data_IF_070160463398
#
_entry.id   IF_070160463398
#
_cell.length_a   1.000
_cell.length_b   1.000
_cell.length_c   1.000
_cell.angle_alpha   90.00
_cell.angle_beta   90.00
_cell.angle_gamma   90.00
#
_symmetry.space_group_name_H-M   'P 1'
#
loop_
_entity.id
_entity.type
_entity.pdbx_description
1 polymer ?
#
# COMPACT_ATOMS: atom_id res chain seq x y z
N UNK A 1 80.88 21.99 -4.72
CA UNK A 1 81.11 21.06 -5.48
C UNK A 1 80.54 19.65 -5.28
N UNK A 2 79.09 19.58 -5.66
CA UNK A 2 78.62 18.43 -5.54
C UNK A 2 77.02 18.32 -6.65
N UNK A 3 77.18 17.55 -7.39
CA UNK A 3 75.81 17.35 -8.42
C UNK A 3 75.14 16.65 -8.20
N UNK A 4 73.76 17.31 -7.70
CA UNK A 4 72.27 16.36 -7.35
C UNK A 4 71.92 16.21 -8.69
N UNK A 5 71.22 14.55 -9.00
CA UNK A 5 71.18 13.73 -9.70
C UNK A 5 69.69 13.71 -9.73
N UNK A 6 68.61 14.21 -11.31
CA UNK A 6 67.41 14.07 -10.99
C UNK A 6 66.92 12.73 -11.49
N UNK A 7 66.46 11.75 -10.54
CA UNK A 7 65.29 11.04 -10.93
C UNK A 7 63.92 11.21 -11.28
N UNK A 8 63.90 11.03 -12.57
CA UNK A 8 62.64 11.68 -12.98
C UNK A 8 61.79 9.70 -12.97
N UNK A 9 60.61 9.88 -11.49
CA UNK A 9 59.56 8.87 -11.68
C UNK A 9 58.71 9.15 -12.51
N UNK A 10 58.57 8.10 -13.41
CA UNK A 10 57.23 7.76 -14.04
C UNK A 10 56.05 7.70 -13.56
N UNK A 11 55.39 8.40 -12.93
CA UNK A 11 54.06 8.16 -12.20
C UNK A 11 52.95 7.35 -13.63
N UNK A 12 53.04 5.87 -13.83
CA UNK A 12 51.90 5.50 -14.28
C UNK A 12 50.49 5.97 -13.22
N UNK A 13 49.47 6.80 -14.27
CA UNK A 13 48.71 6.99 -13.76
C UNK A 13 47.58 5.48 -14.09
N UNK A 14 47.51 5.04 -13.55
CA UNK A 14 46.09 3.90 -13.96
C UNK A 14 44.47 4.56 -13.38
N UNK A 15 44.11 4.75 -14.51
CA UNK A 15 42.95 4.73 -14.75
C UNK A 15 41.71 4.06 -13.99
N UNK A 16 41.44 4.22 -13.19
CA UNK A 16 40.34 4.04 -12.41
C UNK A 16 39.36 3.52 -13.35
N UNK A 17 38.63 2.61 -13.93
CA UNK A 17 37.25 2.80 -14.48
C UNK A 17 36.19 2.65 -13.99
N UNK A 18 35.70 4.00 -14.61
CA UNK A 18 34.67 4.47 -13.82
C UNK A 18 33.39 3.70 -13.59
N UNK A 19 32.64 4.05 -11.80
CA UNK A 19 31.17 2.97 -11.63
C UNK A 19 30.28 3.80 -12.78
N UNK A 20 30.21 3.09 -13.05
CA UNK A 20 28.79 3.12 -13.92
C UNK A 20 27.49 2.94 -13.12
N UNK A 21 26.26 3.87 -12.95
CA UNK A 21 25.69 3.64 -12.01
C UNK A 21 24.69 2.05 -12.38
N UNK A 22 25.01 1.22 -11.68
CA UNK A 22 24.22 0.11 -11.94
C UNK A 22 22.85 0.42 -10.54
N UNK A 23 22.18 1.15 -10.72
CA UNK A 23 21.35 1.17 -10.46
C UNK A 23 19.52 0.82 -10.52
N UNK A 24 19.28 0.48 -11.70
CA UNK A 24 18.33 -0.11 -12.80
C UNK A 24 18.01 -0.89 -12.87
N UNK A 25 18.80 -1.84 -13.16
CA UNK A 25 18.86 -3.21 -13.65
C UNK A 25 18.66 -4.51 -12.70
N UNK A 26 18.91 -4.03 -11.48
CA UNK A 26 18.91 -4.92 -10.11
C UNK A 26 17.82 -5.69 -10.22
N UNK A 27 16.77 -4.90 -9.67
CA UNK A 27 15.56 -5.59 -9.54
C UNK A 27 15.13 -6.17 -10.67
N UNK A 28 15.09 -5.89 -11.80
CA UNK A 28 14.76 -6.82 -13.25
C UNK A 28 15.09 -7.94 -13.15
N UNK A 29 16.52 -8.05 -12.90
CA UNK A 29 17.88 -9.47 -12.80
C UNK A 29 16.91 -10.06 -11.61
N UNK A 30 16.79 -9.31 -10.38
CA UNK A 30 16.24 -10.19 -9.30
C UNK A 30 15.25 -11.27 -9.62
N UNK A 31 14.18 -10.71 -10.25
CA UNK A 31 13.04 -10.99 -10.67
C UNK A 31 13.21 -12.46 -11.68
N UNK A 32 14.19 -12.14 -12.63
CA UNK A 32 14.68 -13.10 -13.80
C UNK A 32 15.60 -14.40 -13.47
N UNK A 33 16.31 -14.20 -11.99
CA UNK A 33 17.37 -14.94 -11.17
C UNK A 33 16.57 -15.90 -10.09
N UNK A 34 15.15 -16.22 -10.17
CA UNK A 34 14.51 -17.09 -9.53
C UNK A 34 14.79 -18.46 -9.24
N UNK A 35 14.95 -19.12 -8.39
CA UNK A 35 15.68 -20.46 -8.41
C UNK A 35 14.12 -21.30 -8.79
N UNK A 36 14.29 -22.24 -9.21
CA UNK A 36 13.15 -23.11 -9.87
C UNK A 36 12.11 -23.71 -9.00
N UNK A 37 10.57 -22.76 -8.83
CA UNK A 37 10.22 -23.39 -8.26
C UNK A 37 8.64 -21.74 -7.43
N UNK A 38 9.51 -21.31 -7.70
CA UNK A 38 8.78 -19.50 -7.15
C UNK A 38 7.80 -18.75 -8.32
N UNK A 39 6.68 -18.97 -7.60
CA UNK A 39 5.47 -18.64 -8.31
C UNK A 39 5.91 -17.25 -9.15
N UNK A 40 5.47 -16.98 -10.01
CA UNK A 40 5.38 -15.75 -11.29
C UNK A 40 4.68 -14.60 -10.68
N UNK A 41 4.89 -13.55 -10.60
CA UNK A 41 4.25 -11.68 -10.16
C UNK A 41 2.98 -11.61 -10.70
N UNK A 42 2.66 -11.91 -11.73
CA UNK A 42 1.28 -12.47 -12.48
C UNK A 42 0.69 -13.92 -11.75
N UNK A 43 1.52 -14.62 -11.65
CA UNK A 43 0.55 -16.22 -10.54
C UNK A 43 0.66 -15.68 -9.05
N UNK A 44 1.10 -14.74 -8.48
CA UNK A 44 1.12 -14.25 -7.36
C UNK A 44 -0.25 -13.38 -7.31
N UNK A 45 -0.32 -12.69 -7.98
CA UNK A 45 -1.24 -11.65 -8.67
C UNK A 45 -2.88 -12.22 -8.74
N UNK A 46 -2.72 -13.34 -9.30
CA UNK A 46 -3.51 -14.32 -9.95
C UNK A 46 -4.54 -14.97 -8.96
N UNK A 47 -3.19 -15.72 -7.83
CA UNK A 47 -4.02 -16.19 -6.43
C UNK A 47 -4.47 -15.15 -5.68
N UNK A 48 -3.84 -13.61 -5.72
CA UNK A 48 -4.25 -12.70 -4.89
C UNK A 48 -5.59 -12.56 -5.19
N UNK A 49 -6.42 -12.51 -6.33
CA UNK A 49 -7.29 -11.99 -7.29
C UNK A 49 -8.64 -13.26 -6.92
N UNK A 50 -7.79 -14.28 -6.65
CA UNK A 50 -8.79 -16.21 -6.45
C UNK A 50 -9.32 -15.70 -5.01
N UNK A 51 -8.04 -15.30 -3.88
CA UNK A 51 -8.39 -15.55 -2.67
C UNK A 51 -8.99 -14.60 -2.07
N UNK A 52 -10.04 -13.20 -3.12
CA UNK A 52 -10.56 -12.26 -3.43
C UNK A 52 -11.99 -12.59 -3.86
N UNK A 53 -12.22 -13.93 -4.44
CA UNK A 53 -13.33 -14.18 -5.21
C UNK A 53 -13.46 -13.69 -6.48
N UNK A 54 -12.21 -13.48 -6.87
CA UNK A 54 -12.08 -13.22 -8.28
C UNK A 54 -11.76 -14.25 -9.32
N UNK A 55 -12.62 -14.95 -9.93
CA UNK A 55 -12.61 -16.27 -10.44
C UNK A 55 -12.52 -14.94 -12.15
N UNK A 56 -11.07 -15.56 -12.47
CA UNK A 56 -10.67 -14.97 -14.05
C UNK A 56 -10.56 -13.69 -14.53
N UNK A 57 -9.83 -13.04 -13.72
CA UNK A 57 -9.29 -11.60 -13.63
C UNK A 57 -9.12 -11.50 -15.18
N UNK A 58 -10.10 -10.07 -15.39
CA UNK A 58 -9.33 -9.28 -16.28
C UNK A 58 -8.13 -8.73 -16.08
N UNK A 59 -7.09 -9.03 -17.34
CA UNK A 59 -6.02 -8.65 -17.31
C UNK A 59 -5.87 -6.95 -17.15
N UNK A 60 -5.27 -6.52 -16.11
CA UNK A 60 -5.55 -5.44 -15.73
C UNK A 60 -5.04 -4.41 -17.17
N UNK A 61 -5.85 -3.11 -16.85
CA UNK A 61 -5.78 -2.34 -17.61
C UNK A 61 -4.09 -0.88 -18.22
N UNK A 62 -3.89 -1.01 -18.86
CA UNK A 62 -2.65 -0.59 -19.37
C UNK A 62 -3.16 0.92 -20.36
N UNK A 63 -3.99 1.16 -20.93
CA UNK A 63 -4.79 2.17 -20.99
C UNK A 63 -6.54 2.32 -20.80
N UNK A 64 -7.06 3.42 -20.52
CA UNK A 64 -8.20 3.79 -20.83
C UNK A 64 -9.30 2.46 -21.45
N UNK A 65 -10.11 2.14 -21.21
CA UNK A 65 -11.51 1.31 -21.50
C UNK A 65 -12.46 1.74 -22.27
N UNK A 66 -12.43 2.75 -21.93
CA UNK A 66 -13.95 3.58 -22.78
C UNK A 66 -13.59 5.20 -22.67
N UNK A 67 -14.51 6.01 -23.56
CA UNK A 67 -14.37 7.03 -23.61
C UNK A 67 -15.01 7.86 -22.60
N UNK A 68 -15.78 7.35 -21.55
CA UNK A 68 -15.72 8.07 -20.32
C UNK A 68 -14.14 8.39 -19.75
N UNK A 69 -13.75 6.81 -19.33
CA UNK A 69 -12.40 6.70 -18.69
C UNK A 69 -11.45 7.46 -19.95
N UNK A 70 -11.24 7.38 -20.80
CA UNK A 70 -9.94 8.34 -21.80
C UNK A 70 -10.56 10.15 -21.24
N UNK A 71 -11.59 10.05 -21.13
CA UNK A 71 -11.93 11.67 -20.55
C UNK A 71 -11.09 12.45 -19.14
N UNK A 72 -11.56 10.84 -18.59
CA UNK A 72 -11.61 11.66 -17.12
C UNK A 72 -9.59 11.02 -16.76
N UNK A 73 -9.04 10.77 -17.63
CA UNK A 73 -7.41 10.67 -17.68
C UNK A 73 -6.95 11.57 -18.23
N UNK A 74 -7.17 11.78 -19.45
CA UNK A 74 -6.59 13.13 -20.15
C UNK A 74 -7.45 14.58 -19.14
N UNK A 75 -7.98 14.21 -18.69
CA UNK A 75 -8.69 15.54 -17.71
C UNK A 75 -7.91 15.68 -16.54
N UNK A 76 -7.50 14.50 -15.80
CA UNK A 76 -6.56 14.60 -14.80
C UNK A 76 -4.84 15.10 -14.75
N UNK A 77 -4.75 14.26 -15.55
CA UNK A 77 -2.99 14.44 -16.43
C UNK A 77 -2.66 15.65 -17.09
N UNK A 78 -3.85 16.35 -17.69
CA UNK A 78 -3.54 17.64 -18.41
C UNK A 78 -3.75 18.48 -16.78
N UNK A 79 -4.60 18.44 -15.25
CA UNK A 79 -4.20 18.92 -14.39
C UNK A 79 -2.81 18.84 -13.72
N UNK A 80 -2.43 17.93 -13.83
CA UNK A 80 -1.29 17.43 -13.07
C UNK A 80 -0.33 18.29 -13.80
N UNK A 81 -0.44 18.05 -14.91
CA UNK A 81 0.75 18.66 -16.23
C UNK A 81 0.79 20.36 -16.11
N UNK A 82 -0.10 20.74 -15.66
CA UNK A 82 0.07 22.46 -15.68
C UNK A 82 -0.37 22.94 -14.54
N UNK A 83 -0.27 22.05 -13.38
CA UNK A 83 0.11 22.99 -11.72
C UNK A 83 1.32 22.70 -11.47
N UNK A 84 1.43 24.00 -11.29
CA UNK A 84 3.04 24.47 -10.63
C UNK A 84 3.04 24.01 -9.13
N UNK A 85 4.61 24.56 -9.03
CA UNK A 85 4.69 24.02 -7.15
C UNK A 85 4.79 22.65 -6.85
N UNK A 86 4.40 22.12 -5.69
CA UNK A 86 4.95 21.01 -5.26
C UNK A 86 3.69 19.77 -5.38
N UNK A 87 4.16 18.91 -6.03
CA UNK A 87 2.57 17.91 -6.10
C UNK A 87 3.10 16.49 -6.41
N UNK A 88 1.89 15.65 -5.98
CA UNK A 88 2.01 14.28 -6.13
C UNK A 88 1.69 13.83 -7.14
N UNK A 89 2.01 13.01 -8.22
CA UNK A 89 1.27 13.09 -9.80
C UNK A 89 1.29 10.97 -9.47
N UNK A 90 -0.08 10.33 -9.95
CA UNK A 90 0.20 9.34 -9.87
C UNK A 90 -0.48 8.74 -11.16
N UNK A 91 0.03 8.00 -12.11
CA UNK A 91 -0.87 7.33 -13.07
C UNK A 91 -1.00 5.41 -12.70
N UNK A 92 -2.09 5.41 -12.57
CA UNK A 92 -2.71 4.22 -12.55
C UNK A 92 -2.14 3.45 -13.71
N UNK A 93 -2.34 3.73 -14.54
CA UNK A 93 -1.59 2.60 -16.06
C UNK A 93 -0.43 2.64 -15.69
N UNK A 94 0.06 3.54 -15.87
CA UNK A 94 1.74 3.30 -15.30
C UNK A 94 2.15 2.72 -14.57
N UNK A 95 1.18 2.39 -13.73
CA UNK A 95 1.79 1.90 -12.18
C UNK A 95 2.82 2.97 -11.42
N UNK A 96 3.10 4.03 -11.46
CA UNK A 96 3.80 4.91 -11.38
C UNK A 96 3.82 6.24 -10.56
N UNK A 97 4.21 7.03 -9.07
CA UNK A 97 4.39 8.03 -8.73
C UNK A 97 5.24 8.84 -9.16
N UNK A 98 5.51 10.43 -9.20
CA UNK A 98 6.56 11.06 -9.31
C UNK A 98 5.78 12.00 -8.35
N UNK A 99 7.01 12.69 -7.23
CA UNK A 99 6.88 14.13 -6.93
C UNK A 99 7.54 14.85 -7.31
N UNK A 100 7.14 16.04 -7.61
CA UNK A 100 7.40 17.00 -8.50
C UNK A 100 7.11 18.25 -7.58
N UNK A 101 8.58 19.17 -7.95
CA UNK A 101 8.31 20.66 -7.67
C UNK A 101 8.78 21.49 -9.04
N UNK A 102 7.55 22.24 -9.41
CA UNK A 102 7.77 23.13 -10.89
C UNK A 102 7.80 22.40 -11.74
N UNK A 103 8.83 22.36 -12.37
CA UNK A 103 9.51 21.80 -13.78
C UNK A 103 10.29 20.39 -13.32
N UNK A 104 11.26 20.05 -11.90
CA UNK A 104 11.52 19.39 -11.26
C UNK A 104 11.14 18.01 -10.94
N UNK A 105 11.44 16.63 -11.33
CA UNK A 105 10.90 15.82 -10.68
C UNK A 105 11.66 15.09 -9.67
N UNK A 106 11.27 15.55 -8.73
CA UNK A 106 12.40 15.18 -7.29
C UNK A 106 12.06 13.12 -7.06
N UNK A 107 11.67 12.87 -7.52
CA UNK A 107 11.12 11.61 -7.46
C UNK A 107 10.31 10.99 -8.32
N UNK A 108 10.42 9.47 -9.11
CA UNK A 108 10.04 8.59 -10.20
C UNK A 108 9.87 7.11 -9.32
N UNK A 109 9.02 6.36 -9.00
CA UNK A 109 8.63 5.53 -8.33
C UNK A 109 7.72 4.70 -8.67
N UNK A 110 7.91 3.08 -8.38
CA UNK A 110 7.11 2.23 -8.78
C UNK A 110 5.73 2.34 -7.84
N UNK A 111 5.31 2.73 -8.41
CA UNK A 111 3.72 2.54 -7.17
C UNK A 111 2.77 1.55 -7.70
N UNK A 112 2.11 0.49 -6.41
CA UNK A 112 0.98 -0.14 -6.73
C UNK A 112 -0.55 -0.02 -6.15
N UNK A 113 -1.59 -0.32 -6.97
CA UNK A 113 -2.47 0.54 -7.62
C UNK A 113 -3.85 -0.03 -7.10
N UNK A 114 -5.49 0.60 -6.86
CA UNK A 114 -5.99 -0.45 -6.99
C UNK A 114 -6.30 -1.33 -7.87
N UNK A 115 -7.06 -2.73 -7.85
CA UNK A 115 -7.44 -3.44 -8.60
C UNK A 115 -8.54 -3.25 -9.90
N UNK A 116 -8.97 -2.32 -9.59
CA UNK A 116 -10.01 -2.11 -10.64
C UNK A 116 -11.08 -3.00 -10.93
N UNK A 117 -11.23 -3.26 -9.91
CA UNK A 117 -12.42 -4.39 -9.62
C UNK A 117 -13.63 -4.06 -8.68
N UNK A 118 -15.32 -4.44 -9.10
CA UNK A 118 -16.17 -4.02 -7.85
C UNK A 118 -15.92 -5.57 -7.84
N UNK A 119 -16.04 -6.17 -6.10
CA UNK A 119 -16.05 -7.09 -5.80
C UNK A 119 -17.11 -6.96 -4.00
N UNK A 120 -17.56 -8.16 -4.16
CA UNK A 120 -18.20 -8.12 -2.83
C UNK A 120 -19.24 -9.51 -2.56
N UNK A 121 -18.69 -9.91 -1.08
CA UNK A 121 -19.81 -11.73 -1.14
C UNK A 121 -21.29 -11.10 -1.37
N UNK A 122 -22.05 -12.06 -1.86
CA UNK A 122 -23.51 -12.15 -2.08
C UNK A 122 -24.36 -11.81 -0.70
N UNK A 123 -25.01 -10.61 -1.12
CA UNK A 123 -25.63 -10.01 0.33
C UNK A 123 -25.00 -8.83 1.60
N UNK A 124 -23.75 -8.81 1.68
CA UNK A 124 -23.05 -8.29 2.24
C UNK A 124 -22.66 -6.79 1.54
N UNK A 125 -22.38 -6.42 0.15
CA UNK A 125 -22.47 -5.14 -0.70
C UNK A 125 -21.29 -5.21 -1.35
N UNK A 126 -21.42 -4.00 -2.27
CA UNK A 126 -20.15 -4.26 -3.32
C UNK A 126 -19.01 -3.09 -3.40
N UNK A 127 -18.06 -3.52 -2.67
CA UNK A 127 -16.61 -2.72 -2.83
C UNK A 127 -16.15 -2.24 -4.04
N UNK A 128 -15.54 -1.25 -4.29
CA UNK A 128 -14.97 -0.34 -5.49
C UNK A 128 -13.56 -0.57 -5.06
N UNK A 129 -12.24 -1.70 -5.75
CA UNK A 129 -11.30 -1.30 -5.57
C UNK A 129 -10.26 -1.17 -6.43
N UNK A 130 -10.86 0.09 -6.83
CA UNK A 130 -10.35 0.80 -7.99
C UNK A 130 -9.50 2.10 -7.49
N UNK A 131 -8.74 2.70 -7.77
CA UNK A 131 -7.86 3.52 -7.05
C UNK A 131 -8.59 4.87 -7.85
N UNK A 132 -9.51 5.70 -7.22
CA UNK A 132 -10.24 6.71 -7.83
C UNK A 132 -9.20 7.80 -8.34
N UNK A 133 -9.44 8.41 -9.62
CA UNK A 133 -8.91 9.35 -10.48
C UNK A 133 -9.20 10.56 -9.42
N UNK A 134 -8.73 11.82 -9.59
CA UNK A 134 -9.06 13.42 -9.78
C UNK A 134 -7.87 13.69 -8.76
N UNK A 135 -7.92 15.09 -8.04
CA UNK A 135 -7.25 16.01 -7.14
C UNK A 135 -7.47 15.53 -6.08
N UNK A 136 -6.67 15.19 -5.26
CA UNK A 136 -6.85 14.95 -3.47
C UNK A 136 -5.69 15.98 -3.18
N UNK A 137 -5.59 15.85 -1.65
CA UNK A 137 -4.61 17.09 -0.57
C UNK A 137 -4.00 15.58 0.16
N UNK A 138 -2.58 15.90 0.83
CA UNK A 138 -2.27 15.13 2.00
C UNK A 138 -2.92 16.22 3.28
N UNK A 139 -3.62 15.27 3.40
CA UNK A 139 -4.37 15.74 4.72
C UNK A 139 -3.50 15.44 6.22
N UNK A 140 -3.19 13.84 6.67
CA UNK A 140 -2.26 13.95 7.21
C UNK A 140 -1.30 12.90 7.20
N UNK A 141 0.08 12.75 7.54
CA UNK A 141 1.13 11.95 7.47
C UNK A 141 1.37 11.18 9.11
N UNK A 142 1.54 9.94 9.12
CA UNK A 142 2.13 9.15 10.15
C UNK A 142 3.25 8.18 9.61
N UNK A 143 4.16 7.95 11.04
CA UNK A 143 4.94 7.19 10.72
C UNK A 143 4.90 5.77 11.71
N UNK A 144 4.80 4.35 11.36
CA UNK A 144 4.77 3.23 11.72
C UNK A 144 2.99 3.15 12.08
N UNK A 145 2.20 3.60 11.16
CA UNK A 145 1.35 3.51 10.96
C UNK A 145 0.09 2.39 11.08
N UNK A 146 -0.32 2.25 12.05
CA UNK A 146 -1.24 0.87 12.17
C UNK A 146 -2.27 1.04 11.22
N UNK A 147 -2.63 0.06 10.45
CA UNK A 147 -3.90 -0.37 9.60
C UNK A 147 -5.13 -0.87 10.03
N UNK A 148 -6.01 0.01 10.15
CA UNK A 148 -7.49 -0.38 10.44
C UNK A 148 -8.37 -0.53 9.54
N UNK A 149 -8.47 -2.30 9.01
CA UNK A 149 -8.94 -2.87 7.67
C UNK A 149 -10.67 -2.43 7.65
N UNK A 150 -11.19 -2.48 6.86
CA UNK A 150 -12.41 -2.33 6.47
C UNK A 150 -12.83 -3.80 6.79
N UNK A 151 -14.44 -4.08 6.71
CA UNK A 151 -15.52 -5.15 7.21
C UNK A 151 -14.62 -5.83 5.95
N UNK A 152 -14.94 -5.62 4.43
CA UNK A 152 -14.24 -6.49 3.89
C UNK A 152 -13.07 -7.50 3.60
N UNK A 153 -11.59 -6.54 4.80
CA UNK A 153 -10.87 -7.59 5.04
C UNK A 153 -11.06 -8.83 5.49
N UNK A 154 -12.17 -8.98 6.48
CA UNK A 154 -12.39 -10.25 7.24
C UNK A 154 -13.19 -11.23 6.40
N UNK A 155 -13.86 -10.96 5.30
CA UNK A 155 -14.36 -11.38 4.38
C UNK A 155 -13.70 -12.56 3.83
N UNK A 156 -14.26 -14.09 3.66
CA UNK A 156 -13.02 -15.37 3.50
C UNK A 156 -11.95 -15.45 4.48
N UNK A 157 -11.84 -15.04 5.45
CA UNK A 157 -10.60 -15.65 6.46
C UNK A 157 -11.61 -16.82 7.34
N UNK A 158 -12.84 -16.80 7.38
CA UNK A 158 -13.51 -18.14 8.30
C UNK A 158 -14.92 -18.03 7.46
N UNK A 159 -15.51 -19.44 7.54
CA UNK A 159 -17.01 -19.77 6.77
C UNK A 159 -18.08 -18.68 6.91
N UNK A 160 -18.30 -18.39 8.44
CA UNK A 160 -19.07 -17.39 8.81
C UNK A 160 -18.14 -16.35 10.14
N UNK A 161 -18.86 -15.04 8.95
CA UNK A 161 -18.47 -13.83 9.59
C UNK A 161 -19.38 -13.20 9.85
N UNK A 162 -19.26 -12.22 10.71
CA UNK A 162 -20.65 -11.28 11.42
C UNK A 162 -19.73 -9.99 12.15
N UNK A 163 -20.59 -8.98 11.74
CA UNK A 163 -19.71 -7.63 12.49
C UNK A 163 -20.06 -8.42 13.90
N UNK A 164 -19.30 -7.88 14.92
CA UNK A 164 -19.50 -7.85 16.54
C UNK A 164 -20.73 -7.14 16.91
N UNK A 165 -21.13 -7.78 17.21
CA UNK A 165 -22.56 -7.03 18.03
C UNK A 165 -22.78 -6.23 19.04
N UNK A 166 -23.52 -5.00 19.15
CA UNK A 166 -23.70 -3.78 19.85
C UNK A 166 -23.95 -4.54 21.42
N UNK A 167 -24.81 -5.57 22.17
CA UNK A 167 -24.82 -6.09 23.19
C UNK A 167 -23.70 -6.70 22.89
N UNK A 168 -22.67 -7.00 22.73
CA UNK A 168 -21.87 -8.12 22.92
C UNK A 168 -21.79 -9.88 22.26
N UNK A 169 -20.82 -10.43 22.71
CA UNK A 169 -21.47 -11.98 22.27
C UNK A 169 -21.67 -12.96 23.77
N UNK A 170 -22.51 -13.74 23.76
CA UNK A 170 -22.58 -14.08 25.07
C UNK A 170 -21.75 -15.73 24.77
N UNK A 171 -21.21 -16.06 25.51
CA UNK A 171 -20.72 -17.37 25.95
C UNK A 171 -21.10 -18.41 26.93
N UNK A 172 -22.41 -18.28 27.34
CA UNK A 172 -23.02 -18.62 28.25
C UNK A 172 -22.58 -18.32 29.66
N UNK A 173 -22.41 -19.35 30.56
CA UNK A 173 -21.99 -19.39 31.76
C UNK A 173 -20.37 -19.06 32.36
N UNK A 174 -19.93 -19.11 31.15
CA UNK A 174 -17.98 -18.40 30.98
C UNK A 174 -18.21 -16.54 30.60
N UNK A 175 -19.74 -15.74 30.50
CA UNK A 175 -19.25 -14.59 30.14
C UNK A 175 -19.90 -14.40 29.60
N UNK A 176 -19.34 -12.66 28.73
CA UNK A 176 -19.71 -12.17 27.73
C UNK A 176 -18.65 -11.39 27.19
N UNK A 177 -18.54 -11.79 26.00
CA UNK A 177 -17.25 -10.67 25.33
C UNK A 177 -18.07 -9.91 24.72
N UNK A 178 -17.50 -8.05 25.30
CA UNK A 178 -17.89 -7.23 25.37
C UNK A 178 -16.99 -5.97 24.91
N UNK A 179 -17.42 -4.77 24.51
CA UNK A 179 -16.19 -3.65 23.84
C UNK A 179 -16.28 -2.84 25.51
N UNK A 180 -14.70 -2.27 25.80
CA UNK A 180 -15.23 -1.12 26.56
C UNK A 180 -13.40 -0.39 26.03
N UNK A 181 -14.07 0.70 25.80
CA UNK A 181 -12.88 1.66 25.19
C UNK A 181 -13.03 1.62 24.11
N UNK A 182 -11.41 1.26 24.08
CA UNK A 182 -11.04 0.70 22.61
C UNK A 182 -10.04 -0.80 22.75
N UNK A 183 -11.28 -1.65 23.91
CA UNK A 183 -10.50 -2.58 23.29
C UNK A 183 -11.83 -4.10 23.89
N UNK A 184 -11.75 -4.97 23.34
CA UNK A 184 -12.52 -6.17 23.49
C UNK A 184 -12.15 -6.71 24.28
N UNK A 185 -13.18 -7.54 25.00
CA UNK A 185 -12.33 -8.32 26.35
C UNK A 185 -13.33 -8.96 26.94
N UNK A 186 -13.43 -10.19 27.90
CA UNK A 186 -14.39 -10.87 28.20
C UNK A 186 -14.88 -10.30 30.15
N UNK A 187 -16.28 -10.22 29.83
CA UNK A 187 -16.90 -9.90 31.24
C UNK A 187 -17.25 -11.22 31.88
N UNK A 188 -17.04 -11.68 33.24
CA UNK A 188 -17.05 -12.45 33.96
C UNK A 188 -17.38 -11.68 35.27
N UNK A 189 -18.71 -12.58 35.91
CA UNK A 189 -18.45 -11.58 37.01
C UNK A 189 -18.45 -10.89 37.97
N UNK A 190 -18.42 -9.68 37.18
CA UNK A 190 -17.94 -7.94 37.00
C UNK A 190 -16.35 -7.53 36.50
N UNK A 191 -15.51 -8.66 36.49
CA UNK A 191 -14.17 -8.77 35.80
C UNK A 191 -13.70 -8.51 34.28
N UNK A 192 -13.05 -7.33 33.91
CA UNK A 192 -13.14 -7.60 31.95
C UNK A 192 -11.25 -8.01 31.94
N UNK A 193 -11.41 -9.01 31.53
CA UNK A 193 -10.16 -9.65 31.11
C UNK A 193 -9.92 -9.15 29.44
N UNK A 194 -9.08 -8.47 29.04
CA UNK A 194 -8.65 -8.28 27.72
C UNK A 194 -8.03 -9.47 26.66
N UNK A 195 -9.11 -9.21 25.56
CA UNK A 195 -8.63 -10.40 24.59
C UNK A 195 -7.28 -9.54 23.84
N UNK A 196 -6.11 -10.05 23.69
CA UNK A 196 -4.93 -9.66 23.00
C UNK A 196 -5.30 -8.83 21.80
N UNK A 197 -4.37 -8.20 21.32
CA UNK A 197 -4.87 -7.05 19.99
C UNK A 197 -4.71 -8.30 18.97
N UNK A 198 -3.91 -9.39 18.58
CA UNK A 198 -3.25 -9.99 17.76
C UNK A 198 -4.25 -11.72 17.54
N UNK A 199 -5.09 -11.78 18.85
CA UNK A 199 -6.05 -12.77 18.70
C UNK A 199 -7.34 -12.60 18.00
N UNK A 200 -7.56 -13.34 16.85
CA UNK A 200 -8.56 -12.94 16.30
C UNK A 200 -10.39 -13.53 17.08
N UNK A 201 -11.22 -12.68 16.83
CA UNK A 201 -12.40 -12.70 17.57
C UNK A 201 -13.30 -13.85 17.39
N UNK A 202 -13.07 -15.02 17.33
CA UNK A 202 -13.49 -16.24 17.15
C UNK A 202 -14.33 -17.10 18.49
N UNK A 203 -15.59 -17.00 18.33
CA UNK A 203 -16.43 -17.53 19.01
C UNK A 203 -17.63 -18.66 18.26
N UNK A 204 -17.12 -20.04 19.24
CA UNK A 204 -18.87 -21.10 18.88
C UNK A 204 -18.43 -20.91 16.82
N UNK A 205 -17.33 -20.80 16.43
CA UNK A 205 -17.03 -21.09 14.99
C UNK A 205 -17.48 -20.07 13.71
N UNK A 206 -17.75 -18.88 14.44
CA UNK A 206 -18.08 -17.68 14.05
C UNK A 206 -16.92 -16.18 14.21
N UNK A 207 -16.08 -16.16 13.18
CA UNK A 207 -15.51 -14.93 13.22
C UNK A 207 -16.60 -13.19 13.57
N UNK A 208 -16.07 -13.08 14.47
CA UNK A 208 -16.76 -11.54 14.96
C UNK A 208 -15.76 -10.65 14.32
N UNK A 209 -15.66 -9.43 13.66
CA UNK A 209 -14.99 -8.43 13.01
C UNK A 209 -15.09 -6.93 14.03
N UNK A 210 -13.91 -7.42 14.49
CA UNK A 210 -13.40 -6.21 15.78
C UNK A 210 -14.24 -4.60 15.63
N UNK A 211 -14.67 -4.29 16.55
CA UNK A 211 -15.35 -2.99 16.59
C UNK A 211 -14.45 -1.77 16.02
N UNK A 212 -14.65 -0.95 15.23
CA UNK A 212 -13.92 0.17 14.67
C UNK A 212 -13.61 0.95 16.27
N UNK A 213 -12.02 1.83 16.03
CA UNK A 213 -11.38 2.14 17.38
C UNK A 213 -10.88 1.22 18.23
N UNK A 214 -11.23 -0.07 18.04
CA UNK A 214 -10.42 -0.76 18.79
C UNK A 214 -9.01 -1.36 18.67
N UNK A 215 -8.03 -1.77 19.54
CA UNK A 215 -6.83 -2.38 19.79
C UNK A 215 -6.75 -3.69 18.51
N UNK A 216 -7.68 -4.37 18.69
CA UNK A 216 -8.08 -6.12 18.29
C UNK A 216 -8.63 -6.01 16.76
N UNK A 217 -9.10 -4.70 16.28
CA UNK A 217 -8.87 -4.36 15.08
C UNK A 217 -7.31 -3.69 14.17
N UNK A 218 -6.53 -2.73 14.71
CA UNK A 218 -5.63 -2.90 14.60
C UNK A 218 -4.30 -4.06 13.79
N UNK A 219 -3.98 -3.82 12.80
CA UNK A 219 -2.70 -4.81 12.11
C UNK A 219 -1.68 -3.70 11.88
N UNK A 220 -0.25 -4.11 12.64
CA UNK A 220 1.00 -3.54 12.31
C UNK A 220 1.29 -3.83 11.23
N UNK A 221 2.72 -2.74 10.45
CA UNK A 221 3.28 -2.96 9.16
C UNK A 221 2.86 -3.28 7.85
N UNK A 222 1.47 -3.50 8.06
CA UNK A 222 0.53 -3.46 6.52
C UNK A 222 0.89 -2.37 5.75
N UNK A 223 0.78 -1.09 6.41
CA UNK A 223 1.28 0.19 5.31
C UNK A 223 2.46 0.58 5.70
N UNK A 224 3.48 -0.10 5.64
CA UNK A 224 5.12 0.16 6.03
C UNK A 224 5.23 1.13 6.91
N UNK A 225 6.64 1.57 7.13
CA UNK A 225 6.87 2.68 8.21
C UNK A 225 5.97 4.03 8.04
N UNK A 226 5.83 4.36 6.49
CA UNK A 226 5.21 5.83 6.42
C UNK A 226 4.06 5.65 5.56
N UNK A 227 2.50 6.26 6.11
CA UNK A 227 1.90 6.70 5.41
C UNK A 227 0.99 8.19 5.26
N UNK A 228 0.87 8.72 4.03
CA UNK A 228 0.11 10.13 4.16
C UNK A 228 -1.41 9.68 3.64
N UNK A 229 -2.01 10.32 4.39
CA UNK A 229 -3.66 10.81 3.76
C UNK A 229 -3.99 11.16 2.70
N UNK A 230 -4.99 10.97 2.25
CA UNK A 230 -5.14 11.69 1.19
C UNK A 230 -6.82 12.00 0.90
N UNK A 231 -7.46 11.30 2.04
CA UNK A 231 -9.11 11.30 2.28
C UNK A 231 -9.54 10.34 1.52
N UNK A 232 -10.78 9.97 2.27
CA UNK A 232 -11.92 8.94 1.71
C UNK A 232 -11.39 7.22 1.76
N UNK A 233 -10.41 7.33 2.83
CA UNK A 233 -9.97 6.13 3.33
C UNK A 233 -8.15 5.62 1.65
N UNK A 234 -8.21 6.32 1.12
CA UNK A 234 -7.19 6.80 -0.05
C UNK A 234 -5.61 6.88 0.77
N UNK A 235 -4.71 6.06 0.78
CA UNK A 235 -3.54 6.56 1.35
C UNK A 235 -2.54 6.23 0.06
N UNK A 236 -1.18 7.00 0.59
CA UNK A 236 0.08 6.72 -0.23
C UNK A 236 0.37 6.50 1.42
N UNK A 237 1.37 5.15 0.76
CA UNK A 237 1.85 4.18 2.32
C UNK A 237 3.12 3.18 1.59
N UNK A 238 3.64 2.93 2.54
CA UNK A 238 4.89 1.89 2.15
C UNK A 238 4.41 0.59 2.58
N UNK A 239 4.99 -0.60 2.69
CA UNK A 239 4.73 -2.34 2.53
C UNK A 239 5.58 -3.27 3.15
N UNK A 240 5.02 -4.25 4.03
CA UNK A 240 5.44 -5.22 4.69
C UNK A 240 5.46 -6.43 3.36
N UNK A 241 4.92 -5.93 2.04
CA UNK A 241 4.90 -7.41 1.07
C UNK A 241 5.39 -6.14 -0.40
N UNK A 242 6.72 -6.41 -0.88
CA UNK A 242 7.22 -5.10 -1.71
C UNK A 242 7.06 -5.61 -3.22
N UNK A 243 6.50 -6.88 -3.38
CA UNK A 243 6.25 -7.71 -4.36
C UNK A 243 5.31 -6.90 -4.85
N UNK A 244 4.10 -6.58 -4.43
CA UNK A 244 2.96 -5.74 -5.36
C UNK A 244 3.17 -4.53 -5.38
N UNK A 245 4.37 -3.93 -4.89
CA UNK A 245 4.58 -2.61 -5.81
C UNK A 245 4.70 -2.51 -7.30
N UNK A 246 4.14 -1.65 -8.03
CA UNK A 246 3.83 -2.10 -9.04
C UNK A 246 2.99 -2.71 -9.89
N UNK A 247 2.01 -3.09 -9.21
CA UNK A 247 1.32 -3.79 -8.99
C UNK A 247 -0.66 -3.52 -9.43
N UNK A 248 -1.53 -4.39 -10.16
CA UNK A 248 -2.83 -3.70 -9.11
C UNK A 248 -3.06 -4.74 -8.60
N UNK A 249 -2.49 -4.42 -7.06
CA UNK A 249 -3.30 -5.50 -5.73
C UNK A 249 -3.30 -4.44 -5.03
N UNK A 250 -3.89 -3.53 -4.76
CA UNK A 250 -4.18 -2.80 -3.30
C UNK A 250 -6.28 -2.44 -3.84
N UNK A 251 -6.66 -2.36 -2.87
CA UNK A 251 -7.79 -1.84 -2.34
C UNK A 251 -8.05 -0.46 -2.79
N UNK A 252 -7.27 0.68 -3.44
CA UNK A 252 -7.56 1.64 -3.96
C UNK A 252 -6.33 2.85 -3.42
N UNK A 253 -5.62 2.21 -2.43
CA UNK A 253 -4.84 3.16 -2.21
C UNK A 253 -3.27 2.93 -2.61
N UNK A 254 -2.19 3.86 -2.73
CA UNK A 254 -1.29 3.49 -3.75
C UNK A 254 -0.09 3.55 -2.69
N UNK A 255 0.44 2.05 -3.27
CA UNK A 255 1.66 1.24 -2.40
C UNK A 255 3.20 1.78 -3.27
N UNK A 256 3.71 1.65 -2.30
CA UNK A 256 5.00 2.62 -2.59
C UNK A 256 6.58 1.25 -1.98
N UNK A 257 7.14 1.13 -2.43
CA UNK A 257 8.23 0.71 -1.59
C UNK A 257 8.93 1.57 -0.09
N UNK A 258 9.46 1.32 0.91
CA UNK A 258 9.53 1.69 2.05
C UNK A 258 10.74 2.84 1.78
N UNK A 259 11.54 3.05 0.93
CA UNK A 259 12.67 4.78 0.74
C UNK A 259 12.05 5.39 0.11
N UNK A 260 11.33 5.15 -0.76
CA UNK A 260 10.58 5.71 -1.87
C UNK A 260 9.14 6.42 -1.23
N UNK A 261 8.39 5.73 -0.23
CA UNK A 261 7.41 6.69 0.68
C UNK A 261 8.21 7.83 1.77
N UNK A 262 9.32 7.14 2.40
CA UNK A 262 9.80 7.76 2.63
C UNK A 262 10.45 8.95 2.49
N UNK A 263 11.05 9.04 1.05
CA UNK A 263 11.40 10.40 0.54
C UNK A 263 10.14 11.07 0.11
N UNK A 264 9.17 10.61 -0.02
CA UNK A 264 7.77 11.44 -0.34
C UNK A 264 7.25 12.18 0.99
N UNK A 265 7.41 11.07 2.08
CA UNK A 265 6.58 11.48 3.28
C UNK A 265 8.09 12.65 4.30
N UNK A 266 9.01 12.82 3.39
CA UNK A 266 9.70 13.93 3.87
C UNK A 266 9.93 15.13 3.64
N UNK A 267 9.52 14.94 1.72
CA UNK A 267 9.47 16.03 0.58
C UNK A 267 8.05 16.69 0.42
N UNK A 268 6.68 16.01 1.21
CA UNK A 268 5.71 16.36 0.57
C UNK A 268 4.86 16.65 1.91
N UNK A 269 4.84 18.24 2.40
CA UNK A 269 4.15 18.51 3.70
C UNK A 269 2.47 18.61 3.11
N UNK A 270 1.79 18.32 4.35
CA UNK A 270 0.22 18.39 4.74
C UNK A 270 -0.07 19.56 3.84
N UNK A 271 -1.22 19.76 2.98
CA UNK A 271 -1.44 20.27 2.16
C UNK A 271 -0.91 20.13 0.84
N UNK A 272 0.23 19.23 0.54
CA UNK A 272 0.76 19.10 -1.28
C UNK A 272 -0.68 18.23 -2.01
N UNK A 273 -0.96 18.73 -2.99
CA UNK A 273 -2.02 18.63 -3.87
C UNK A 273 -1.60 17.18 -4.76
N UNK A 274 -2.31 15.87 -5.14
CA UNK A 274 -1.99 14.47 -5.30
C UNK A 274 -3.32 14.65 -6.53
N UNK A 275 -3.03 14.42 -7.68
CA UNK A 275 -3.37 14.35 -8.99
C UNK A 275 -2.97 12.70 -8.98
N UNK A 276 -3.98 12.57 -9.77
CA UNK A 276 -4.38 10.77 -9.65
C UNK A 276 -5.22 10.58 -11.51
N UNK A 277 -4.80 10.28 -12.10
CA UNK A 277 -5.04 9.42 -13.26
C UNK A 277 -4.70 8.23 -14.15
#
# INVERSE_FOLDING_TARGET
>A
MVRALWLAALGVCAAVPGAEAQGTDTLAQMVDNRPRGLVSREELMENRLRQLGVDNPDPAPTAPRNRADSVEWVRWRRAANTATGRRIVVSIYDRKLWLINGQDTLLEAAAGVGMGVVRGPRGIGRYDFSTPRGRRTVLAKEENPLWNPPDWHYWGQAEVVRPFPAGGISLGDSGRVVRRGDKVGILRGGEFEAIPAERPLTFNGVLYIPPFGTVNRKIPDVLGKFKLDTGDGILIHGTNDPLAVGLWGTHGCVRLFDDDIQFVYENAPVGTPVYIY
#
